data_IF_591822095533
#
_entry.id   IF_591822095533
#
_cell.length_a   1.000
_cell.length_b   1.000
_cell.length_c   1.000
_cell.angle_alpha   90.00
_cell.angle_beta   90.00
_cell.angle_gamma   90.00
#
_symmetry.space_group_name_H-M   'P 1'
#
loop_
_entity.id
_entity.type
_entity.pdbx_description
1 polymer ?
#
# COMPACT_ATOMS: atom_id res chain seq x y z
N UNK A 1 16.70 31.73 21.54
CA UNK A 1 16.31 32.18 20.52
C UNK A 1 17.36 31.58 19.31
N UNK A 2 17.09 30.24 19.21
CA UNK A 2 18.05 29.79 17.32
C UNK A 2 16.78 28.63 17.29
N UNK A 3 16.48 28.76 16.11
CA UNK A 3 15.43 27.47 15.63
C UNK A 3 16.14 26.58 14.78
N UNK A 4 15.86 25.56 15.50
CA UNK A 4 16.29 23.82 14.51
C UNK A 4 15.09 23.41 14.00
N UNK A 5 15.09 24.28 13.04
CA UNK A 5 13.85 23.60 11.85
C UNK A 5 14.29 22.20 10.71
N UNK A 6 13.91 20.70 12.08
CA UNK A 6 15.02 20.12 11.31
C UNK A 6 14.16 19.72 10.34
N UNK A 7 14.53 20.01 8.98
CA UNK A 7 14.14 19.44 7.49
C UNK A 7 13.38 18.08 7.81
N UNK A 8 11.93 17.60 7.87
CA UNK A 8 10.83 16.05 7.81
C UNK A 8 11.83 15.66 6.35
N UNK A 9 12.70 14.81 6.25
CA UNK A 9 12.49 14.23 5.60
C UNK A 9 11.59 13.27 5.46
N UNK A 10 10.41 13.06 4.96
CA UNK A 10 9.64 12.66 4.76
C UNK A 10 9.58 10.96 4.52
N UNK A 11 10.14 10.25 5.08
CA UNK A 11 10.40 8.44 4.77
C UNK A 11 9.60 8.07 3.66
N UNK A 12 9.56 8.18 2.76
CA UNK A 12 8.31 7.50 1.42
C UNK A 12 8.18 6.56 1.77
N UNK A 13 8.35 5.56 2.72
CA UNK A 13 7.98 4.15 3.16
C UNK A 13 6.93 4.11 4.30
N UNK A 14 6.32 5.51 4.92
CA UNK A 14 5.63 5.14 5.41
C UNK A 14 4.50 4.06 5.21
N UNK A 15 4.68 3.10 5.60
CA UNK A 15 3.80 1.75 5.59
C UNK A 15 2.63 2.21 6.69
N UNK A 16 2.70 3.03 7.58
CA UNK A 16 1.66 3.43 8.42
C UNK A 16 1.61 5.03 8.55
N UNK A 17 -0.08 5.07 8.62
CA UNK A 17 -0.13 6.58 9.05
C UNK A 17 -0.66 6.69 10.05
N UNK A 18 -0.27 7.61 11.29
CA UNK A 18 -0.54 7.36 12.56
C UNK A 18 -1.54 8.25 12.48
N UNK A 19 -2.88 9.05 12.96
CA UNK A 19 -3.58 10.17 13.15
C UNK A 19 -5.09 10.14 14.06
N UNK A 20 -5.51 11.31 14.18
CA UNK A 20 -6.19 11.52 14.99
C UNK A 20 -7.45 12.07 14.32
N UNK A 21 -7.62 13.30 13.26
CA UNK A 21 -8.15 13.59 12.62
C UNK A 21 -8.92 13.38 11.38
N UNK A 22 -7.83 12.87 10.81
CA UNK A 22 -7.91 12.42 8.79
C UNK A 22 -7.59 13.10 8.29
N UNK A 23 -6.31 14.50 8.79
CA UNK A 23 -6.08 15.10 7.90
C UNK A 23 -4.83 14.64 6.96
N UNK A 24 -4.51 13.82 7.05
CA UNK A 24 -2.94 13.18 6.68
C UNK A 24 -3.43 12.17 5.55
N UNK A 25 -4.89 11.94 5.28
CA UNK A 25 -5.87 10.97 4.59
C UNK A 25 -6.64 11.59 3.21
N UNK A 26 -6.80 13.21 3.36
CA UNK A 26 -7.33 14.20 3.15
C UNK A 26 -7.03 13.73 0.92
N UNK A 27 -5.73 13.43 0.94
CA UNK A 27 -5.85 13.20 -0.27
C UNK A 27 -5.93 11.77 -1.10
N UNK A 28 -6.28 11.15 -0.30
CA UNK A 28 -7.07 10.01 -0.82
C UNK A 28 -9.13 9.82 -0.35
N UNK A 29 -9.82 10.67 -1.66
CA UNK A 29 -10.88 10.98 -1.19
C UNK A 29 -11.74 9.27 -0.17
N UNK A 30 -11.56 8.05 -1.48
CA UNK A 30 -11.68 7.07 -0.91
C UNK A 30 -11.69 6.52 0.89
N UNK A 31 -10.29 6.59 0.91
CA UNK A 31 -9.62 6.54 2.75
C UNK A 31 -10.35 7.75 3.63
N UNK A 32 -10.18 9.06 3.11
CA UNK A 32 -10.70 10.07 4.17
C UNK A 32 -11.99 9.44 4.50
N UNK A 33 -12.90 9.33 3.35
CA UNK A 33 -14.40 8.99 3.87
C UNK A 33 -14.65 7.54 4.78
N UNK A 34 -13.68 6.65 4.31
CA UNK A 34 -13.52 5.78 4.99
C UNK A 34 -13.69 5.62 6.59
N UNK A 35 -11.94 6.20 6.81
CA UNK A 35 -11.73 6.78 8.25
C UNK A 35 -12.71 7.83 8.66
N UNK A 36 -12.97 8.74 8.49
CA UNK A 36 -14.75 9.74 8.76
C UNK A 36 -15.48 8.80 9.58
N UNK A 37 -15.97 7.47 8.63
CA UNK A 37 -17.00 6.95 9.26
C UNK A 37 -16.64 5.57 10.47
N UNK A 38 -15.64 5.10 9.51
CA UNK A 38 -14.87 4.48 10.98
C UNK A 38 -14.79 4.89 12.64
N UNK A 39 -14.16 6.78 12.37
CA UNK A 39 -13.89 7.13 13.60
C UNK A 39 -15.29 7.64 14.29
N UNK A 40 -16.38 7.99 13.56
CA UNK A 40 -18.01 8.08 14.11
C UNK A 40 -18.00 6.70 14.91
N UNK A 41 -17.82 5.71 14.18
CA UNK A 41 -18.54 4.29 14.49
C UNK A 41 -17.78 3.60 15.93
N UNK A 42 -16.58 3.98 15.92
CA UNK A 42 -15.41 3.56 17.03
C UNK A 42 -15.45 4.46 17.97
N UNK A 43 -15.48 6.10 18.01
CA UNK A 43 -15.26 7.28 19.12
C UNK A 43 -14.02 7.24 19.51
N UNK A 44 -13.07 6.29 19.00
CA UNK A 44 -11.64 6.37 19.24
C UNK A 44 -10.86 7.93 18.91
N UNK A 45 -9.82 8.30 19.88
CA UNK A 45 -8.88 9.34 19.61
C UNK A 45 -7.90 8.55 18.83
N UNK A 46 -6.96 7.77 18.60
CA UNK A 46 -5.77 8.02 17.89
C UNK A 46 -6.29 6.50 17.18
N UNK A 47 -5.98 7.03 15.35
CA UNK A 47 -5.61 5.82 14.48
C UNK A 47 -4.55 5.40 13.99
N UNK A 48 -4.37 3.88 13.72
CA UNK A 48 -3.20 3.93 12.52
C UNK A 48 -4.15 3.18 11.62
N UNK A 49 -3.53 4.03 10.06
CA UNK A 49 -3.50 3.56 8.75
C UNK A 49 -2.87 2.73 8.47
N UNK A 50 -2.74 1.30 8.28
CA UNK A 50 -1.45 0.62 7.52
C UNK A 50 -1.75 0.53 5.64
N UNK A 51 -0.68 0.46 5.39
CA UNK A 51 -0.68 0.48 3.49
C UNK A 51 0.26 -0.73 3.31
N UNK A 52 -0.29 -1.90 2.14
CA UNK A 52 -0.14 -3.04 2.16
C UNK A 52 -0.18 -2.74 0.41
N UNK A 53 1.42 -2.32 -0.40
CA UNK A 53 1.05 -2.04 -1.67
C UNK A 53 2.19 -2.91 -2.37
N UNK A 54 1.47 -3.00 -3.18
CA UNK A 54 2.44 -3.32 -4.60
C UNK A 54 2.88 -2.81 -4.85
N UNK A 55 3.68 -2.20 -5.71
CA UNK A 55 4.15 -1.30 -6.63
C UNK A 55 4.14 -1.36 -8.07
N UNK A 56 3.35 -0.28 -8.82
CA UNK A 56 3.52 -0.26 -10.28
C UNK A 56 4.81 -1.41 -10.97
N UNK A 57 4.33 -2.07 -11.95
CA UNK A 57 5.41 -2.67 -12.84
C UNK A 57 5.32 -2.21 -13.91
N UNK A 58 6.24 -1.92 -14.94
CA UNK A 58 6.27 -1.57 -16.50
C UNK A 58 7.17 -1.87 -17.00
N UNK A 59 6.15 -2.80 -18.05
CA UNK A 59 6.59 -3.97 -19.14
C UNK A 59 6.50 -3.39 -20.43
N UNK A 60 6.84 -3.69 -21.36
CA UNK A 60 7.08 -3.86 -22.79
C UNK A 60 5.63 -2.64 -23.73
N UNK A 61 4.83 -4.06 -23.37
CA UNK A 61 3.55 -3.36 -24.12
C UNK A 61 2.08 -2.93 -22.93
N UNK A 62 2.94 -3.16 -21.36
CA UNK A 62 1.62 -2.31 -20.42
C UNK A 62 2.33 -1.36 -19.16
N UNK A 63 1.77 -0.96 -18.76
CA UNK A 63 2.17 -0.11 -17.22
C UNK A 63 1.18 -1.12 -16.21
N UNK A 64 1.26 -2.05 -15.56
CA UNK A 64 0.74 -2.59 -14.63
C UNK A 64 0.31 -1.43 -13.61
N UNK A 65 -0.64 -1.11 -12.70
CA UNK A 65 -0.99 0.11 -12.03
C UNK A 65 -0.78 -0.63 -10.55
N UNK A 66 -0.09 0.14 -9.68
CA UNK A 66 -0.20 -0.35 -8.23
C UNK A 66 -1.46 -0.93 -7.56
N UNK A 67 -0.86 -1.62 -6.83
CA UNK A 67 -2.56 -2.33 -5.75
C UNK A 67 -1.95 -1.95 -4.59
N UNK A 68 -3.10 -1.62 -4.33
CA UNK A 68 -2.78 -1.05 -2.49
C UNK A 68 -4.54 -2.14 -1.71
N UNK A 69 -3.66 -2.05 -0.57
CA UNK A 69 -4.91 -2.52 0.53
C UNK A 69 -4.77 -1.63 2.00
N UNK A 70 -5.19 -1.23 1.99
CA UNK A 70 -5.38 -0.60 3.47
C UNK A 70 -6.49 -0.81 4.55
N UNK A 71 -5.63 -0.56 5.58
CA UNK A 71 -6.85 -1.16 6.86
C UNK A 71 -6.22 0.16 7.92
N UNK A 72 -7.62 0.34 8.41
CA UNK A 72 -7.71 1.64 9.25
C UNK A 72 -7.93 0.31 10.47
N UNK A 73 -7.41 0.68 12.02
CA UNK A 73 -7.25 0.53 13.29
C UNK A 73 -7.37 1.58 14.52
N UNK A 74 -7.05 0.99 15.66
CA UNK A 74 -7.26 1.60 17.05
C UNK A 74 -5.93 1.25 17.39
N UNK A 75 -5.14 2.41 18.16
CA UNK A 75 -4.20 1.78 18.58
C UNK A 75 -3.84 2.87 19.72
N UNK A 76 -3.23 2.49 20.89
CA UNK A 76 -3.31 3.38 22.17
C UNK A 76 -2.01 4.36 21.88
N UNK A 77 -0.62 4.06 21.13
CA UNK A 77 0.65 4.24 21.06
C UNK A 77 0.91 4.18 19.75
N UNK A 78 1.69 5.29 19.45
CA UNK A 78 2.44 5.33 17.36
C UNK A 78 3.55 3.88 18.06
N UNK A 79 3.22 3.22 16.96
CA UNK A 79 4.24 1.97 16.91
C UNK A 79 4.84 2.42 15.82
N UNK A 80 6.15 3.06 16.22
CA UNK A 80 7.34 3.12 15.25
C UNK A 80 8.44 2.14 14.90
N UNK A 81 8.31 1.59 13.58
CA UNK A 81 9.40 0.64 12.92
C UNK A 81 10.66 1.35 12.87
N UNK A 82 11.46 -0.06 14.20
CA UNK A 82 12.74 -0.25 13.67
C UNK A 82 13.08 0.46 12.92
N UNK A 83 14.57 1.66 13.03
CA UNK A 83 15.36 1.78 12.24
C UNK A 83 16.05 1.01 11.06
N UNK A 84 15.21 1.20 9.94
CA UNK A 84 15.53 0.33 9.10
C UNK A 84 17.09 1.05 8.32
N UNK A 85 18.05 0.35 8.87
CA UNK A 85 19.41 1.11 8.35
C UNK A 85 19.55 0.97 6.74
N UNK A 86 20.88 1.87 6.89
CA UNK A 86 21.22 2.84 5.25
C UNK A 86 20.83 1.46 4.23
N UNK A 87 19.98 1.38 3.57
CA UNK A 87 20.11 0.47 2.34
C UNK A 87 21.42 0.20 1.26
N UNK A 88 22.60 -0.72 0.62
CA UNK A 88 23.11 -0.28 -0.16
C UNK A 88 22.61 -0.04 -1.29
N UNK A 89 23.72 1.28 -1.94
CA UNK A 89 23.04 1.45 -3.47
C UNK A 89 23.67 0.44 -4.83
N UNK A 90 22.22 0.39 -4.78
CA UNK A 90 21.94 -1.05 -6.02
C UNK A 90 22.74 0.08 -7.35
N UNK A 91 22.94 -1.45 -7.73
CA UNK A 91 23.70 -1.24 -9.23
C UNK A 91 22.46 -0.71 -10.36
N UNK A 92 22.54 0.12 -11.25
CA UNK A 92 21.44 0.51 -12.33
C UNK A 92 21.07 -0.15 -13.31
N UNK A 93 21.87 -1.69 -13.22
CA UNK A 93 21.64 -2.58 -14.00
C UNK A 93 20.47 -3.65 -13.25
N UNK A 94 20.58 -3.11 -11.69
CA UNK A 94 19.62 -4.25 -10.89
C UNK A 94 18.27 -3.71 -10.57
N UNK A 95 18.27 -2.50 -11.27
CA UNK A 95 16.88 -1.68 -11.03
C UNK A 95 15.64 -2.44 -11.10
N UNK A 96 15.84 -2.93 -12.39
CA UNK A 96 14.46 -3.33 -13.53
C UNK A 96 13.86 -4.88 -12.17
N UNK A 97 14.98 -5.36 -12.15
CA UNK A 97 15.23 -7.04 -11.65
C UNK A 97 13.78 -6.42 -10.39
N UNK A 98 15.09 -5.73 -9.61
CA UNK A 98 14.20 -5.26 -8.17
C UNK A 98 12.90 -4.75 -7.87
N UNK A 99 12.58 -3.71 -8.87
CA UNK A 99 10.98 -3.42 -9.19
C UNK A 99 10.44 -4.31 -9.40
N UNK A 100 10.63 -5.32 -10.36
CA UNK A 100 9.77 -6.93 -10.66
C UNK A 100 9.17 -7.63 -9.07
N UNK A 101 10.49 -7.79 -8.40
CA UNK A 101 10.15 -8.52 -7.62
C UNK A 101 9.99 -7.82 -6.23
N UNK A 102 9.69 -6.62 -6.31
CA UNK A 102 8.74 -5.81 -4.78
C UNK A 102 7.33 -5.61 -5.23
N UNK A 103 7.13 -5.78 -6.59
CA UNK A 103 6.08 -5.91 -6.86
C UNK A 103 5.46 -7.20 -6.36
N UNK A 104 6.34 -7.88 -7.00
CA UNK A 104 5.91 -9.88 -6.19
C UNK A 104 5.43 -9.46 -4.76
N UNK A 105 6.99 -9.04 -4.25
CA UNK A 105 6.83 -9.14 -2.98
C UNK A 105 5.55 -8.12 -2.15
N UNK A 106 5.62 -7.32 -2.77
CA UNK A 106 4.08 -6.35 -2.36
C UNK A 106 2.83 -7.43 -2.51
N UNK A 107 2.70 -8.14 -3.85
CA UNK A 107 1.26 -8.61 -4.10
C UNK A 107 1.23 -9.89 -3.30
N UNK A 108 2.58 -10.73 -2.57
CA UNK A 108 2.46 -11.48 -1.98
C UNK A 108 2.71 -11.05 -0.24
N UNK A 109 2.85 -10.10 0.50
CA UNK A 109 2.44 -9.31 1.21
C UNK A 109 1.07 -8.70 2.18
N UNK A 110 0.09 -8.51 0.56
CA UNK A 110 -1.42 -7.73 0.73
C UNK A 110 -2.19 -9.31 0.75
N UNK A 111 -1.44 -10.24 -0.17
CA UNK A 111 -2.42 -11.74 -0.19
C UNK A 111 -2.31 -12.27 1.47
N UNK A 112 -0.65 -12.52 2.06
CA UNK A 112 -0.70 -12.81 3.19
C UNK A 112 -1.78 -12.13 4.68
N UNK A 113 -1.61 -11.15 4.04
CA UNK A 113 -2.40 -9.85 4.95
C UNK A 113 -4.50 -10.32 4.81
N UNK A 114 -4.46 -10.40 3.91
CA UNK A 114 -5.84 -10.65 3.49
C UNK A 114 -6.36 -12.26 3.69
N UNK A 115 -5.10 -13.29 3.57
CA UNK A 115 -5.69 -14.71 3.87
C UNK A 115 -5.85 -14.89 5.22
N UNK A 116 -4.75 -14.33 6.07
CA UNK A 116 -4.63 -14.49 7.38
C UNK A 116 -5.82 -13.78 7.92
N UNK A 117 -6.91 -13.06 7.60
CA UNK A 117 -8.04 -12.21 8.38
C UNK A 117 -9.04 -13.09 7.44
N UNK A 118 -8.80 -14.14 6.27
CA UNK A 118 -10.11 -15.08 6.21
C UNK A 118 -9.69 -15.89 6.72
N UNK A 119 -8.22 -17.02 6.62
CA UNK A 119 -8.38 -18.08 7.24
C UNK A 119 -8.45 -18.20 8.73
N UNK A 120 -8.28 -17.07 9.49
CA UNK A 120 -8.70 -16.99 11.09
C UNK A 120 -9.92 -16.77 11.45
N UNK A 121 -10.66 -16.54 10.48
CA UNK A 121 -12.10 -16.19 10.57
C UNK A 121 -12.66 -14.54 11.62
N UNK A 122 -11.35 -14.01 10.49
CA UNK A 122 -11.59 -12.77 11.22
C UNK A 122 -13.28 -11.85 11.03
N UNK A 123 -13.61 -11.56 11.68
CA UNK A 123 -14.34 -10.31 11.19
C UNK A 123 -14.08 -9.01 10.42
N UNK A 124 -14.39 -8.64 9.22
CA UNK A 124 -14.29 -7.40 8.82
C UNK A 124 -15.24 -6.63 8.11
N UNK A 125 -14.64 -5.21 8.15
CA UNK A 125 -15.62 -4.19 7.28
C UNK A 125 -15.14 -3.40 6.54
N UNK A 126 -15.69 -4.27 4.90
CA UNK A 126 -14.90 -3.51 3.70
C UNK A 126 -15.38 -1.80 3.67
N UNK A 127 -14.96 -0.93 3.48
CA UNK A 127 -15.44 0.56 3.25
C UNK A 127 -15.44 0.54 1.35
N UNK A 128 -14.21 0.24 1.23
CA UNK A 128 -14.08 0.38 -0.51
C UNK A 128 -13.78 -0.81 -0.84
N UNK A 129 -13.87 -1.20 -2.38
CA UNK A 129 -13.32 -2.51 -2.88
C UNK A 129 -13.31 -2.86 -4.48
N UNK A 130 -12.51 -1.30 -5.14
CA UNK A 130 -12.25 -1.75 -6.58
C UNK A 130 -11.37 -1.61 -7.16
N UNK A 131 -11.25 -1.76 -8.25
CA UNK A 131 -9.76 -2.03 -9.05
C UNK A 131 -9.05 -2.14 -8.47
N UNK A 132 -7.70 -1.51 -7.72
CA UNK A 132 -6.69 -1.31 -7.33
C UNK A 132 -6.20 -1.21 -6.15
N UNK A 133 -7.67 -1.04 -5.50
CA UNK A 133 -8.12 -0.18 -4.00
C UNK A 133 -8.74 -0.96 -3.10
N UNK A 134 -8.69 -1.86 -2.05
CA UNK A 134 -9.32 -2.37 -0.92
C UNK A 134 -9.31 -1.66 0.06
N UNK A 135 -10.30 -0.84 1.12
CA UNK A 135 -10.23 -0.15 2.20
C UNK A 135 -11.12 -0.96 3.16
N UNK A 136 -10.62 -1.38 4.10
CA UNK A 136 -11.30 -1.92 5.22
C UNK A 136 -10.90 -1.77 6.68
N UNK A 137 -11.25 -2.00 8.00
CA UNK A 137 -11.06 -2.37 9.47
C UNK A 137 -11.36 -4.12 9.86
N UNK A 138 -11.02 -4.24 10.93
CA UNK A 138 -11.03 -5.27 11.63
C UNK A 138 -12.85 -4.84 12.01
N UNK A 139 -13.25 -6.09 12.02
CA UNK A 139 -14.85 -5.71 13.35
C UNK A 139 -15.03 -6.56 14.06
N UNK A 140 -16.04 -6.58 14.46
CA UNK A 140 -16.72 -7.54 15.64
C UNK A 140 -17.53 -8.44 15.44
N UNK A 141 -18.44 -7.97 14.05
CA UNK A 141 -19.39 -9.02 13.60
C UNK A 141 -19.16 -9.45 12.59
N UNK A 142 -19.21 -10.74 11.95
CA UNK A 142 -18.69 -11.17 11.22
C UNK A 142 -20.09 -10.96 9.91
N UNK A 143 -19.65 -10.15 8.57
CA UNK A 143 -20.20 -9.95 7.38
C UNK A 143 -20.15 -10.96 6.31
N UNK A 144 -20.64 -11.79 6.24
CA UNK A 144 -20.57 -12.92 4.92
C UNK A 144 -20.04 -12.22 3.66
N UNK A 145 -20.87 -11.05 3.08
CA UNK A 145 -21.03 -10.20 2.04
C UNK A 145 -19.34 -9.47 1.88
N UNK A 146 -18.59 -9.34 3.39
CA UNK A 146 -17.25 -8.46 3.22
C UNK A 146 -16.30 -9.52 3.16
N UNK A 147 -16.53 -10.70 3.94
CA UNK A 147 -15.68 -12.02 3.90
C UNK A 147 -15.40 -12.22 2.12
N UNK A 148 -16.90 -12.32 1.27
CA UNK A 148 -17.28 -12.80 0.19
C UNK A 148 -16.14 -11.53 -0.83
N UNK A 149 -15.89 -10.40 -0.16
CA UNK A 149 -14.94 -9.19 -0.94
C UNK A 149 -13.84 -9.55 -0.98
N UNK A 150 -13.54 -10.01 0.32
CA UNK A 150 -12.14 -10.25 0.27
C UNK A 150 -11.18 -11.26 -0.30
N UNK A 151 -12.47 -12.64 -0.10
CA UNK A 151 -12.26 -13.90 -1.19
C UNK A 151 -11.82 -13.62 -2.65
N UNK A 152 -12.59 -12.94 -3.38
CA UNK A 152 -12.94 -12.54 -4.94
C UNK A 152 -11.48 -11.26 -4.62
N UNK A 153 -11.00 -10.95 -3.73
CA UNK A 153 -9.88 -9.79 -3.97
C UNK A 153 -9.04 -10.73 -3.72
N UNK A 154 -8.73 -11.70 -2.83
CA UNK A 154 -7.33 -12.91 -2.96
C UNK A 154 -7.64 -13.32 -4.40
N UNK A 155 -8.46 -13.98 -4.76
CA UNK A 155 -8.67 -15.02 -6.43
C UNK A 155 -8.33 -13.80 -7.46
N UNK A 156 -8.80 -12.53 -7.56
CA UNK A 156 -8.11 -11.65 -8.62
C UNK A 156 -6.47 -11.65 -8.12
N UNK A 157 -5.77 -11.83 -7.08
CA UNK A 157 -4.27 -11.33 -6.92
C UNK A 157 -3.82 -12.65 -7.17
N UNK A 158 -4.68 -13.81 -7.04
CA UNK A 158 -3.83 -15.10 -7.32
C UNK A 158 -3.61 -15.94 -8.54
N UNK A 159 -4.58 -14.99 -9.30
CA UNK A 159 -4.14 -15.55 -10.75
C UNK A 159 -3.26 -14.71 -11.23
N UNK A 160 -2.25 -15.06 -11.33
CA UNK A 160 -0.96 -15.06 -12.33
C UNK A 160 -1.01 -14.07 -13.67
N UNK A 161 0.04 -12.79 -12.68
CA UNK A 161 -0.65 -11.58 -14.17
C UNK A 161 0.29 -12.39 -14.67
N UNK A 162 0.12 -12.61 -16.20
CA UNK A 162 0.75 -13.01 -17.41
C UNK A 162 2.14 -12.73 -17.29
N UNK A 163 2.67 -13.77 -17.23
CA UNK A 163 4.53 -13.36 -17.67
C UNK A 163 4.47 -12.84 -18.92
N UNK A 164 4.70 -11.63 -19.02
CA UNK A 164 5.16 -10.81 -20.49
C UNK A 164 6.19 -11.77 -20.97
N UNK A 165 5.77 -12.77 -22.12
CA UNK A 165 6.89 -13.00 -22.82
C UNK A 165 8.30 -12.30 -23.20
N UNK A 166 7.83 -11.02 -23.23
CA UNK A 166 8.91 -10.13 -23.69
C UNK A 166 10.05 -10.14 -22.60
N UNK A 167 10.69 -10.23 -22.25
CA UNK A 167 11.68 -9.87 -21.35
C UNK A 167 12.07 -8.81 -20.66
N UNK A 168 12.14 -8.32 -19.85
CA UNK A 168 12.53 -7.21 -18.99
C UNK A 168 13.70 -5.87 -19.89
N UNK A 169 12.36 -4.63 -20.26
CA UNK A 169 13.00 -3.80 -21.22
C UNK A 169 14.45 -3.56 -21.00
N UNK A 170 15.54 -3.88 -22.14
CA UNK A 170 16.44 -3.60 -22.58
C UNK A 170 17.12 -1.89 -21.58
N UNK A 171 17.86 -2.21 -21.57
CA UNK A 171 18.36 -1.16 -20.44
C UNK A 171 18.75 0.34 -21.18
N UNK A 172 18.27 0.34 -22.72
CA UNK A 172 18.57 1.44 -23.76
C UNK A 172 17.13 2.17 -23.70
N UNK A 173 15.86 1.14 -23.60
CA UNK A 173 14.58 1.89 -23.57
C UNK A 173 13.77 3.13 -23.03
N UNK A 174 14.42 2.91 -21.42
CA UNK A 174 14.34 3.90 -20.67
C UNK A 174 15.12 5.66 -20.69
N UNK A 175 14.27 6.24 -21.22
CA UNK A 175 14.46 7.57 -21.73
C UNK A 175 14.82 8.24 -19.98
N UNK A 176 15.96 8.96 -20.08
CA UNK A 176 16.34 10.02 -18.74
C UNK A 176 14.85 10.66 -18.30
N UNK A 177 14.20 11.33 -19.12
CA UNK A 177 12.63 11.80 -19.06
C UNK A 177 11.33 11.22 -18.24
N UNK A 178 11.80 9.75 -18.81
CA UNK A 178 10.69 8.78 -18.28
C UNK A 178 11.10 8.31 -16.74
N UNK A 179 12.55 8.58 -16.73
CA UNK A 179 12.64 8.30 -15.13
C UNK A 179 12.55 9.35 -14.27
N UNK A 180 12.58 10.06 -14.94
CA UNK A 180 12.36 11.67 -14.23
C UNK A 180 10.84 12.17 -13.93
N UNK A 181 9.87 10.93 -14.98
CA UNK A 181 8.22 11.54 -14.57
C UNK A 181 8.27 10.60 -13.44
N UNK A 182 8.53 9.09 -13.43
CA UNK A 182 8.77 8.15 -12.15
C UNK A 182 9.04 8.84 -10.69
N UNK A 183 9.52 9.76 -11.21
CA UNK A 183 10.59 10.04 -9.95
C UNK A 183 9.54 11.20 -9.30
N UNK A 184 9.22 11.81 -10.19
CA UNK A 184 8.10 13.04 -9.91
C UNK A 184 7.14 12.41 -9.38
N UNK A 185 6.18 11.58 -9.92
CA UNK A 185 5.04 10.68 -9.57
C UNK A 185 4.90 10.24 -8.14
N UNK A 186 6.24 10.07 -7.64
CA UNK A 186 5.93 9.34 -6.39
C UNK A 186 6.88 9.99 -5.32
N UNK A 187 6.82 11.04 -5.35
CA UNK A 187 7.87 12.28 -4.47
C UNK A 187 6.78 13.78 -4.54
N UNK A 188 5.46 13.35 -5.31
CA UNK A 188 4.68 14.54 -4.98
C UNK A 188 3.46 14.73 -4.32
#
# INVERSE_FOLDING_TARGET
MRSYADEKTENPYKQTIYTYDGEELSGIPELHKAFITYKRVTKGNLFYVKFYTATTEILYEEIKPPIQVVKIGLTKDMIIPEDIGQQPKMQKNEIPSFYANKRIIGISTIIQELANNYLNGNAIWSYYARDQLMIYSNSRELRKADIDKVQRWIFSLLKPEERPTTRALKERFISAEFINQILQANWS
#
